data_IF_638065883223
#
_entry.id   IF_638065883223
#
_cell.length_a   1.000
_cell.length_b   1.000
_cell.length_c   1.000
_cell.angle_alpha   90.00
_cell.angle_beta   90.00
_cell.angle_gamma   90.00
#
_symmetry.space_group_name_H-M   'P 1'
#
loop_
_entity.id
_entity.type
_entity.pdbx_description
1 polymer ?
#
# COMPACT_ATOMS: atom_id res chain seq x y z
N UNK A 1 8.46 10.93 0.44
CA UNK A 1 7.89 9.57 0.84
C UNK A 1 8.46 8.90 2.18
N UNK A 2 8.21 8.91 3.40
CA UNK A 2 8.48 8.31 4.14
C UNK A 2 8.39 6.98 4.00
N UNK A 3 9.10 5.89 3.45
CA UNK A 3 8.71 4.60 3.26
C UNK A 3 8.01 3.83 4.78
N UNK A 4 9.20 4.47 5.62
CA UNK A 4 8.56 3.05 6.86
C UNK A 4 7.24 3.67 7.09
N UNK A 5 6.86 4.75 7.20
CA UNK A 5 5.81 5.61 7.79
C UNK A 5 4.39 4.94 6.66
N UNK A 6 4.66 5.27 5.58
CA UNK A 6 3.62 3.99 4.69
C UNK A 6 3.37 3.01 4.42
N UNK A 7 4.27 2.21 4.71
CA UNK A 7 4.09 0.46 5.36
C UNK A 7 3.59 0.36 6.63
N UNK A 8 3.67 1.64 7.40
CA UNK A 8 2.87 1.30 8.75
C UNK A 8 1.27 1.96 8.59
N UNK A 9 0.49 2.95 7.79
CA UNK A 9 -0.15 3.15 7.45
C UNK A 9 -0.83 1.89 6.32
N UNK A 10 -0.39 1.55 5.42
CA UNK A 10 -1.28 0.21 3.80
C UNK A 10 -1.14 -0.60 5.34
N UNK A 11 -0.67 -0.96 6.20
CA UNK A 11 -0.47 -2.36 7.09
C UNK A 11 -1.81 -1.60 8.11
N UNK A 12 -1.92 -1.10 8.53
CA UNK A 12 -3.35 -0.92 9.16
C UNK A 12 -4.47 -0.89 9.12
N UNK A 13 -4.57 -1.07 7.42
CA UNK A 13 -5.76 -1.14 6.59
C UNK A 13 -5.91 -2.65 6.32
N UNK A 14 -4.76 -3.30 5.62
CA UNK A 14 -4.41 -3.96 4.43
C UNK A 14 -3.36 -5.33 5.22
N UNK A 15 -3.23 -5.68 6.27
CA UNK A 15 -2.26 -6.11 6.63
C UNK A 15 -1.90 -7.61 6.29
N UNK A 16 -2.63 -7.72 5.76
CA UNK A 16 -2.98 -9.53 5.15
C UNK A 16 -1.90 -9.61 3.58
N UNK A 17 -2.34 -8.05 3.04
CA UNK A 17 -1.59 -8.16 1.52
C UNK A 17 -0.33 -8.33 1.23
N UNK A 18 0.08 -9.13 0.43
CA UNK A 18 0.81 -9.76 -0.17
C UNK A 18 2.09 -8.17 -1.11
N UNK A 19 3.47 -7.83 -0.40
CA UNK A 19 3.97 -6.98 -1.01
C UNK A 19 4.75 -7.61 -2.05
N UNK A 20 5.32 -8.15 -1.80
CA UNK A 20 6.25 -9.30 -2.59
C UNK A 20 6.34 -10.83 -2.17
N UNK A 21 6.32 -11.82 -3.86
CA UNK A 21 6.68 -13.50 -3.27
C UNK A 21 7.97 -13.22 -4.07
N UNK A 22 8.88 -14.36 -3.47
CA UNK A 22 10.22 -14.53 -3.74
C UNK A 22 10.19 -16.00 -4.04
N UNK A 23 10.22 -17.35 -4.75
CA UNK A 23 10.07 -18.75 -4.52
C UNK A 23 8.97 -19.37 -3.47
N UNK A 24 9.13 -19.77 -2.96
CA UNK A 24 7.63 -20.51 -1.91
C UNK A 24 7.49 -19.36 -0.90
N UNK A 25 7.90 -18.31 -0.23
CA UNK A 25 7.34 -17.17 0.22
C UNK A 25 7.20 -16.38 -0.05
N UNK A 26 5.84 -15.37 0.77
CA UNK A 26 5.38 -14.06 0.60
C UNK A 26 5.46 -13.38 1.24
N UNK A 27 5.81 -11.93 1.79
CA UNK A 27 6.28 -11.33 2.69
C UNK A 27 4.89 -10.04 2.65
N UNK A 28 4.22 -10.23 3.84
CA UNK A 28 3.25 -9.61 4.07
C UNK A 28 3.26 -7.95 4.11
N UNK A 29 2.21 -7.57 4.34
CA UNK A 29 2.22 -5.71 4.86
C UNK A 29 2.64 -6.15 6.82
N UNK A 30 2.39 -7.00 7.41
CA UNK A 30 1.91 -7.04 8.82
C UNK A 30 3.40 -7.42 9.17
N UNK A 31 4.06 -8.93 8.31
CA UNK A 31 5.44 -9.01 8.42
C UNK A 31 6.69 -7.98 8.26
N UNK A 32 6.56 -7.20 7.37
CA UNK A 32 7.74 -5.88 6.68
C UNK A 32 7.28 -5.11 7.75
N UNK A 33 6.12 -4.78 8.49
CA UNK A 33 6.16 -4.01 9.38
C UNK A 33 6.82 -4.39 10.97
N UNK A 34 6.84 -5.63 11.07
CA UNK A 34 7.35 -6.48 12.10
C UNK A 34 9.02 -6.19 12.30
N UNK A 35 9.14 -6.70 10.64
CA UNK A 35 10.47 -6.47 9.98
C UNK A 35 11.40 -5.90 10.52
N UNK A 36 10.68 -4.11 9.71
CA UNK A 36 10.94 -2.77 9.94
C UNK A 36 10.85 -2.58 11.56
N UNK A 37 10.12 -2.66 12.50
CA UNK A 37 10.57 -2.06 13.15
C UNK A 37 11.57 -2.27 14.21
N UNK A 38 12.21 -4.19 13.71
CA UNK A 38 13.62 -4.52 14.66
C UNK A 38 14.41 -3.93 13.24
N UNK A 39 14.31 -3.89 12.32
CA UNK A 39 16.02 -2.92 11.67
C UNK A 39 15.33 -1.85 11.83
N UNK A 40 15.23 -1.15 12.17
CA UNK A 40 15.18 0.58 12.27
C UNK A 40 16.16 1.05 13.21
N UNK A 41 16.22 0.45 14.41
CA UNK A 41 17.49 0.56 15.32
C UNK A 41 18.87 0.07 14.79
N UNK A 42 18.85 -0.74 14.14
CA UNK A 42 20.38 -1.66 13.56
C UNK A 42 20.51 -0.65 12.74
N UNK A 43 19.75 0.27 11.57
CA UNK A 43 20.31 0.81 10.73
C UNK A 43 20.55 2.04 11.04
N UNK A 44 19.75 2.70 12.11
CA UNK A 44 19.75 3.93 12.75
C UNK A 44 21.53 4.11 13.23
N UNK A 45 21.54 3.32 13.78
CA UNK A 45 22.96 3.27 14.68
C UNK A 45 24.36 2.84 13.62
N UNK A 46 23.93 2.64 12.15
CA UNK A 46 24.80 2.46 11.15
C UNK A 46 24.92 4.20 10.46
N UNK A 47 24.33 5.13 10.91
CA UNK A 47 23.86 6.28 10.27
C UNK A 47 23.11 5.87 9.04
N UNK A 48 22.12 4.91 8.68
CA UNK A 48 21.37 4.52 7.42
C UNK A 48 20.53 5.15 7.03
N UNK A 49 19.90 5.71 6.31
CA UNK A 49 18.76 5.93 5.76
C UNK A 49 17.38 5.19 6.23
N UNK A 50 15.94 5.77 6.53
CA UNK A 50 15.12 4.88 6.99
C UNK A 50 14.47 3.99 5.70
N UNK A 51 14.84 3.98 4.75
CA UNK A 51 14.64 3.78 3.49
C UNK A 51 15.34 2.33 3.22
N UNK A 52 16.95 2.44 3.85
CA UNK A 52 17.45 1.25 4.21
C UNK A 52 16.71 0.08 5.36
N UNK A 53 16.21 0.67 5.99
CA UNK A 53 15.38 -0.20 6.91
C UNK A 53 14.46 -0.79 6.01
N UNK A 54 13.52 -0.36 5.42
CA UNK A 54 12.43 -1.01 4.69
C UNK A 54 13.30 -2.39 3.87
N UNK A 55 14.68 -1.75 2.77
CA UNK A 55 15.25 -3.26 2.37
C UNK A 55 15.96 -4.01 3.10
N UNK A 56 16.48 -3.38 4.39
CA UNK A 56 16.84 -4.58 5.34
C UNK A 56 15.76 -5.94 6.03
N UNK A 57 14.22 -4.88 5.83
CA UNK A 57 13.20 -5.70 6.24
C UNK A 57 12.79 -6.57 5.55
N UNK A 58 12.54 -6.36 4.36
CA UNK A 58 12.44 -7.54 2.90
C UNK A 58 13.55 -8.45 2.96
N UNK A 59 14.88 -7.98 3.06
CA UNK A 59 15.92 -9.54 2.94
C UNK A 59 15.30 -10.03 4.41
N UNK A 60 15.23 -10.01 5.40
CA UNK A 60 14.58 -10.56 7.10
C UNK A 60 13.48 -11.23 6.52
N UNK A 61 12.51 -11.06 5.98
CA UNK A 61 11.68 -11.53 5.34
C UNK A 61 11.08 -12.27 4.65
N UNK A 62 12.22 -12.40 3.31
CA UNK A 62 12.74 -13.07 2.66
C UNK A 62 14.31 -13.42 2.22
N UNK A 63 14.37 -14.54 3.37
CA UNK A 63 16.02 -14.58 3.38
C UNK A 63 16.87 -15.54 2.05
N UNK A 64 16.00 -16.03 1.55
CA UNK A 64 16.46 -16.73 0.17
C UNK A 64 16.94 -15.56 -1.06
N UNK A 65 16.69 -14.20 -0.61
CA UNK A 65 17.13 -13.39 -1.87
C UNK A 65 18.69 -12.84 -0.81
N UNK A 66 18.93 -13.15 0.35
CA UNK A 66 20.64 -13.61 0.70
C UNK A 66 21.45 -14.21 0.69
N UNK A 67 20.82 -15.27 -0.07
CA UNK A 67 21.19 -16.25 -0.76
C UNK A 67 21.60 -16.76 -1.94
N UNK A 68 20.79 -15.34 -3.44
CA UNK A 68 21.04 -15.35 -4.18
C UNK A 68 22.02 -14.56 -4.68
N UNK A 69 22.30 -15.44 -5.93
CA UNK A 69 23.91 -15.48 -6.12
C UNK A 69 23.47 -13.97 -7.73
N UNK A 70 22.44 -14.06 -8.68
CA UNK A 70 22.25 -12.86 -9.27
C UNK A 70 21.67 -11.80 -8.64
N UNK A 71 22.43 -10.64 -8.63
CA UNK A 71 22.48 -9.12 -8.44
C UNK A 71 20.94 -8.88 -9.27
N UNK A 72 20.87 -9.57 -10.45
CA UNK A 72 19.70 -8.33 -10.84
C UNK A 72 18.45 -8.88 -10.62
N UNK A 73 18.27 -10.28 -10.16
CA UNK A 73 17.09 -10.76 -9.72
C UNK A 73 16.87 -10.00 -8.39
N UNK A 74 17.72 -10.21 -7.26
CA UNK A 74 17.75 -9.29 -5.96
C UNK A 74 17.15 -7.89 -6.48
N UNK A 75 17.74 -7.19 -7.57
CA UNK A 75 17.33 -5.73 -7.45
C UNK A 75 15.84 -5.59 -7.91
N UNK A 76 15.60 -6.68 -8.86
CA UNK A 76 14.66 -6.49 -9.31
C UNK A 76 13.11 -6.98 -8.73
N UNK A 77 13.24 -7.81 -7.44
CA UNK A 77 12.79 -8.14 -6.74
C UNK A 77 12.16 -6.90 -5.37
N UNK A 78 13.32 -6.24 -5.39
CA UNK A 78 13.06 -5.43 -4.76
C UNK A 78 12.68 -4.20 -4.97
N UNK A 79 12.72 -4.10 -5.98
CA UNK A 79 12.93 -2.70 -6.75
C UNK A 79 10.89 -2.76 -6.93
N UNK A 80 10.55 -4.19 -7.65
CA UNK A 80 9.09 -4.41 -7.14
C UNK A 80 8.36 -4.28 -6.13
N UNK A 81 8.78 -4.71 -4.74
CA UNK A 81 8.88 -4.57 -3.82
C UNK A 81 8.25 -3.02 -3.27
N UNK A 82 9.44 -2.34 -3.94
CA UNK A 82 9.34 -0.61 -3.74
C UNK A 82 7.88 -0.08 -4.44
N UNK A 83 7.86 -0.64 -5.42
CA UNK A 83 7.05 0.42 -6.62
C UNK A 83 5.80 -0.47 -6.10
N UNK A 84 5.68 -1.78 -5.41
CA UNK A 84 4.33 -2.52 -4.73
C UNK A 84 3.60 -1.31 -3.59
N UNK A 85 4.83 -0.64 -2.89
CA UNK A 85 4.32 -0.01 -1.77
C UNK A 85 4.25 1.34 -1.81
N UNK A 86 4.63 1.81 -3.12
CA UNK A 86 3.97 3.13 -3.78
C UNK A 86 2.83 3.12 -3.62
N UNK A 87 2.62 1.95 -5.20
CA UNK A 87 1.24 1.68 -5.65
C UNK A 87 -0.09 1.88 -4.93
N UNK A 88 0.03 1.08 -3.15
CA UNK A 88 -0.56 0.54 -2.23
C UNK A 88 -1.08 1.64 -1.71
N UNK A 89 0.13 3.01 -1.03
CA UNK A 89 0.19 4.03 -0.98
C UNK A 89 -0.75 5.02 -1.13
N UNK A 90 -0.59 5.04 -2.51
CA UNK A 90 -1.34 5.58 -4.05
C UNK A 90 -2.97 5.74 -3.81
N UNK A 91 -2.90 4.23 -3.50
CA UNK A 91 -4.46 3.40 -3.60
C UNK A 91 -5.29 3.88 -2.44
N UNK A 92 -4.32 3.46 -1.02
CA UNK A 92 -5.47 3.77 -0.26
C UNK A 92 -5.63 5.69 0.22
N UNK A 93 -4.36 6.40 -0.43
CA UNK A 93 -5.28 7.88 -0.94
C UNK A 93 -6.05 8.26 -1.38
N UNK A 94 -5.97 7.56 -2.89
CA UNK A 94 -7.30 7.59 -4.07
C UNK A 94 -8.31 6.97 -3.02
N UNK A 95 -8.44 5.88 -2.48
CA UNK A 95 -9.54 5.17 -1.67
C UNK A 95 -10.18 6.20 -0.47
N UNK A 96 -9.57 7.07 -0.03
CA UNK A 96 -9.78 7.89 1.09
C UNK A 96 -10.10 9.20 0.17
N UNK A 97 -9.87 9.80 -0.71
CA UNK A 97 -10.31 10.80 -1.33
C UNK A 97 -12.14 10.20 -1.47
N UNK A 98 -13.06 11.68 -1.19
CA UNK A 98 -14.31 11.62 -1.19
C UNK A 98 -14.58 11.22 -2.47
N UNK A 99 -15.47 10.64 -3.45
CA UNK A 99 -15.25 10.00 -4.20
C UNK A 99 -15.72 11.37 -5.24
N UNK A 100 -14.51 11.85 -6.19
CA UNK A 100 -14.33 12.56 -6.90
C UNK A 100 -15.98 12.47 -7.84
N UNK A 101 -16.68 12.94 -7.19
CA UNK A 101 -18.39 12.95 -8.18
C UNK A 101 -17.76 14.48 -9.50
N UNK A 102 -17.32 13.53 -10.77
CA UNK A 102 -17.80 14.46 -11.64
C UNK A 102 -18.79 14.80 -11.80
N UNK A 103 -19.76 14.81 -11.26
CA UNK A 103 -21.11 15.09 -11.85
C UNK A 103 -20.89 15.51 -13.20
N UNK A 104 -20.70 15.21 -13.99
CA UNK A 104 -21.31 14.98 -15.83
C UNK A 104 -22.75 14.74 -15.58
N UNK A 105 -23.78 15.98 -15.34
CA UNK A 105 -25.17 15.66 -15.83
C UNK A 105 -25.11 15.27 -16.55
N UNK A 106 -25.50 14.07 -16.93
CA UNK A 106 -25.87 13.16 -17.92
C UNK A 106 -26.57 12.09 -18.24
N UNK A 107 -27.88 12.66 -17.24
CA UNK A 107 -29.29 11.51 -17.63
C UNK A 107 -28.96 9.86 -16.60
N UNK A 108 -30.20 10.19 -15.75
CA UNK A 108 -30.60 8.80 -15.59
C UNK A 108 -29.78 8.22 -14.29
N UNK A 109 -29.60 8.44 -13.44
CA UNK A 109 -30.99 8.15 -12.51
C UNK A 109 -31.62 8.37 -11.17
N UNK A 110 -31.62 9.40 -10.63
CA UNK A 110 -32.17 9.51 -9.62
C UNK A 110 -33.76 10.27 -9.71
N UNK A 111 -34.71 9.64 -9.23
CA UNK A 111 -35.81 10.03 -9.17
C UNK A 111 -36.51 10.51 -7.89
N UNK A 112 -36.02 12.25 -8.35
CA UNK A 112 -36.24 13.09 -7.65
C UNK A 112 -37.62 13.40 -6.49
N UNK A 113 -37.50 12.90 -5.53
CA UNK A 113 -39.04 12.53 -4.37
C UNK A 113 -39.52 14.06 -4.56
N UNK A 114 -39.18 14.87 -4.44
CA UNK A 114 -39.33 16.06 -4.87
C UNK A 114 -40.34 16.50 -5.89
N UNK A 115 -40.69 15.80 -7.25
CA UNK A 115 -40.84 15.90 -8.28
C UNK A 115 -42.45 15.02 -7.87
N UNK A 116 -42.29 13.94 -7.24
CA UNK A 116 -43.60 13.29 -7.01
C UNK A 116 -44.34 14.03 -5.70
N UNK A 117 -43.70 14.48 -4.87
CA UNK A 117 -44.71 14.79 -3.60
C UNK A 117 -45.63 16.54 -4.32
N UNK A 118 -44.95 16.73 -5.47
CA UNK A 118 -45.56 18.24 -5.90
C UNK A 118 -47.04 17.74 -6.60
N UNK A 119 -47.05 16.31 -7.15
CA UNK A 119 -48.28 15.60 -8.12
C UNK A 119 -49.13 15.32 -7.53
N UNK A 120 -48.83 15.40 -5.83
CA UNK A 120 -49.80 14.67 -4.74
C UNK A 120 -50.81 15.35 -4.37
N UNK A 121 -50.32 17.19 -4.37
CA UNK A 121 -50.84 17.90 -3.21
C UNK A 121 -51.73 18.70 -4.35
N UNK A 122 -51.91 18.52 -5.48
CA UNK A 122 -52.77 19.24 -6.82
C UNK A 122 -54.16 18.60 -6.58
N UNK A 123 -54.45 17.83 -6.27
CA UNK A 123 -55.59 16.96 -6.45
C UNK A 123 -56.93 17.60 -6.13
#
# INVERSE_FOLDING_TARGET
MDLPAAVGEITRVTPDRVVVRYRSRALTYRDLTGAINLMMPVTRNQYMDDRSAVVAAIFAGIPALGAETDGSVVATIVDDALAQIRGDFDELHTATAPPQQRVTAGRTSEIDLRVIASRLAGG
#
